data_IF_719499964762
#
_entry.id   IF_719499964762
#
_cell.length_a   1.000
_cell.length_b   1.000
_cell.length_c   1.000
_cell.angle_alpha   90.00
_cell.angle_beta   90.00
_cell.angle_gamma   90.00
#
_symmetry.space_group_name_H-M   'P 1'
#
loop_
_entity.id
_entity.type
_entity.pdbx_description
1 polymer ?
#
# COMPACT_ATOMS: atom_id res chain seq x y z
N UNK A 1 7.87 4.08 -14.62
CA UNK A 1 8.14 3.57 -13.36
C UNK A 1 6.47 3.34 -12.62
N UNK A 2 5.95 2.24 -12.33
CA UNK A 2 4.37 2.12 -12.24
C UNK A 2 4.40 2.20 -10.53
N UNK A 3 2.55 2.92 -10.37
CA UNK A 3 2.32 3.10 -8.96
C UNK A 3 2.82 2.07 -8.09
N UNK A 4 2.75 0.22 -8.43
CA UNK A 4 3.01 -1.00 -7.91
C UNK A 4 4.49 -0.67 -7.56
N UNK A 5 5.52 -0.36 -8.30
CA UNK A 5 6.89 -0.55 -7.87
C UNK A 5 7.26 0.60 -7.24
N UNK A 6 6.73 1.64 -7.28
CA UNK A 6 6.34 2.73 -5.81
C UNK A 6 6.24 2.13 -4.51
N UNK A 7 5.12 1.68 -4.65
CA UNK A 7 4.79 1.13 -3.60
C UNK A 7 5.57 0.09 -2.62
N UNK A 8 5.79 -0.79 -3.70
CA UNK A 8 7.02 -1.79 -3.30
C UNK A 8 7.97 -0.90 -2.38
N UNK A 9 8.92 0.00 -2.99
CA UNK A 9 10.02 0.83 -2.94
C UNK A 9 9.78 1.43 -1.33
N UNK A 10 8.54 1.83 -1.33
CA UNK A 10 7.91 2.73 -0.26
C UNK A 10 7.73 1.77 1.43
N UNK A 11 7.07 0.63 1.11
CA UNK A 11 7.21 -0.48 1.87
C UNK A 11 8.56 -0.98 2.47
N UNK A 12 9.49 -1.50 1.68
CA UNK A 12 11.02 -2.22 1.89
C UNK A 12 11.42 -0.82 2.24
N UNK A 13 10.98 0.28 2.26
CA UNK A 13 12.07 1.21 3.24
C UNK A 13 11.84 1.57 4.30
N UNK A 14 10.43 0.93 4.98
CA UNK A 14 9.66 1.32 5.76
C UNK A 14 10.11 -0.69 6.92
N UNK A 15 10.62 -1.29 6.45
CA UNK A 15 11.47 -2.64 6.55
C UNK A 15 10.50 -3.14 7.06
N UNK A 16 9.25 -3.32 6.31
CA UNK A 16 7.86 -4.11 6.34
C UNK A 16 8.12 -5.50 5.26
N UNK A 17 8.66 -6.75 5.84
CA UNK A 17 8.84 -7.52 4.88
C UNK A 17 7.31 -8.91 4.66
N UNK A 18 6.81 -8.83 5.49
CA UNK A 18 5.22 -9.33 5.21
C UNK A 18 4.42 -8.81 5.01
N UNK A 19 4.64 -8.38 3.29
CA UNK A 19 3.20 -7.86 2.27
C UNK A 19 3.40 -8.91 0.65
N UNK A 20 2.46 -8.64 0.12
CA UNK A 20 1.92 -9.26 -0.63
C UNK A 20 1.15 -8.38 -1.90
N UNK A 21 1.42 -8.67 -3.11
CA UNK A 21 0.70 -8.22 -4.25
C UNK A 21 -0.48 -8.98 -4.85
N UNK A 22 -1.84 -8.59 -4.31
CA UNK A 22 -2.73 -9.42 -5.40
C UNK A 22 -3.38 -8.43 -6.28
N UNK A 23 -3.05 -8.70 -7.75
CA UNK A 23 -3.36 -7.84 -9.04
C UNK A 23 -2.32 -6.65 -8.28
N UNK A 24 -3.39 -5.47 -8.40
CA UNK A 24 -2.84 -3.67 -7.63
C UNK A 24 -3.25 -3.89 -6.28
N UNK A 25 -3.62 -4.72 -5.26
CA UNK A 25 -3.76 -4.38 -4.26
C UNK A 25 -2.63 -5.04 -3.22
N UNK A 26 -2.03 -4.17 -2.87
CA UNK A 26 -0.91 -4.33 -1.80
C UNK A 26 -1.70 -4.74 -0.65
N UNK A 27 -1.27 -6.04 0.03
CA UNK A 27 -1.44 -6.87 1.35
C UNK A 27 -0.09 -6.37 2.36
N UNK A 28 -0.65 -5.73 3.49
CA UNK A 28 0.76 -5.69 4.59
C UNK A 28 -0.20 -5.93 5.78
N UNK A 29 0.26 -7.26 6.12
CA UNK A 29 0.21 -7.91 7.67
C UNK A 29 -1.42 -8.08 7.52
N UNK A 30 -2.10 -9.08 6.67
CA UNK A 30 -3.48 -8.83 6.14
C UNK A 30 -4.29 -8.07 5.90
N UNK A 31 -4.15 -6.82 5.76
CA UNK A 31 -4.92 -5.55 5.78
C UNK A 31 -4.42 -5.17 4.19
N UNK A 32 -5.41 -5.01 3.43
CA UNK A 32 -5.67 -4.54 1.53
C UNK A 32 -5.41 -3.07 1.60
N UNK A 33 -4.65 -2.75 1.29
CA UNK A 33 -4.27 -1.41 0.03
C UNK A 33 -4.26 -1.10 -1.21
N UNK A 34 -5.59 -0.15 -1.18
CA UNK A 34 -5.77 0.33 -2.79
C UNK A 34 -4.30 1.27 -3.04
N UNK A 35 -4.00 1.00 -3.99
CA UNK A 35 -2.25 1.81 -4.16
C UNK A 35 -2.62 3.36 -5.59
N UNK A 36 -2.78 4.41 -4.86
CA UNK A 36 -2.88 5.66 -5.47
C UNK A 36 -1.78 6.78 -6.01
N UNK A 37 -1.78 7.36 -7.03
CA UNK A 37 -0.93 8.15 -7.26
C UNK A 37 -0.91 9.69 -5.86
N UNK A 38 0.49 9.69 -5.54
CA UNK A 38 0.24 10.95 -4.94
C UNK A 38 1.24 12.19 -5.60
N UNK A 39 0.38 13.49 -5.24
CA UNK A 39 0.77 14.69 -6.07
C UNK A 39 0.90 15.62 -5.36
N UNK A 40 1.16 15.22 -3.67
CA UNK A 40 1.39 16.36 -2.49
C UNK A 40 2.60 17.51 -3.06
N UNK A 41 3.42 17.26 -3.84
CA UNK A 41 4.65 17.96 -3.97
C UNK A 41 5.48 18.13 -3.00
N UNK A 42 5.41 17.13 -1.89
CA UNK A 42 6.09 17.37 -0.78
C UNK A 42 7.34 16.42 -1.10
N UNK A 43 8.97 16.75 -0.20
CA UNK A 43 10.33 16.23 -1.06
C UNK A 43 10.37 15.24 -0.33
N UNK A 44 10.13 14.16 0.19
CA UNK A 44 9.98 13.05 0.86
C UNK A 44 9.03 12.11 0.27
N UNK A 45 7.72 12.82 -0.34
CA UNK A 45 7.14 11.95 -1.10
C UNK A 45 7.23 10.90 -2.13
N UNK A 46 7.17 9.43 -1.81
CA UNK A 46 7.04 8.72 -2.61
C UNK A 46 6.35 8.45 -4.08
N UNK A 47 5.81 9.59 -4.03
CA UNK A 47 4.86 9.79 -4.96
C UNK A 47 3.48 8.96 -4.97
N UNK A 48 3.25 8.13 -3.98
CA UNK A 48 2.38 6.92 -4.34
C UNK A 48 1.80 7.35 -2.59
N UNK A 49 0.33 7.12 -2.75
CA UNK A 49 -0.70 6.87 -1.26
C UNK A 49 -1.34 5.28 -1.03
N UNK A 50 -1.22 4.97 0.13
CA UNK A 50 -1.22 3.51 0.33
C UNK A 50 -3.04 3.99 1.17
N UNK A 51 -4.02 3.67 0.27
CA UNK A 51 -5.35 3.91 0.72
C UNK A 51 -6.24 2.08 0.97
N UNK A 52 -6.49 2.41 2.85
CA UNK A 52 -6.63 0.86 3.43
C UNK A 52 -8.04 0.69 2.93
N UNK A 53 -8.34 -0.44 2.49
CA UNK A 53 -9.34 -0.71 2.19
C UNK A 53 -10.25 -1.09 3.32
N UNK A 54 -11.57 -0.29 3.48
CA UNK A 54 -12.14 -0.37 5.02
C UNK A 54 -12.73 -1.86 4.82
N UNK A 55 -13.35 -2.47 3.66
CA UNK A 55 -14.42 -3.51 3.98
C UNK A 55 -13.76 -4.74 4.58
N UNK A 56 -12.03 -5.06 4.65
CA UNK A 56 -12.11 -6.33 5.44
C UNK A 56 -11.49 -6.37 6.65
N UNK A 57 -11.57 -5.05 7.06
CA UNK A 57 -11.97 -5.20 8.82
C UNK A 57 -13.22 -5.82 9.61
N UNK A 58 -14.03 -5.96 8.56
CA UNK A 58 -15.56 -7.00 8.95
C UNK A 58 -16.24 -7.99 9.07
N UNK A 59 -14.36 -8.48 8.45
CA UNK A 59 -15.15 -10.22 8.08
C UNK A 59 -13.68 -11.36 9.25
N UNK A 60 -13.22 -10.76 10.03
CA UNK A 60 -12.38 -11.88 11.22
C UNK A 60 -13.57 -11.39 12.58
N UNK A 61 -14.64 -11.15 12.70
CA UNK A 61 -15.03 -11.34 14.02
C UNK A 61 -16.54 -11.79 13.27
N UNK A 62 -16.53 -13.09 12.61
CA UNK A 62 -18.50 -13.58 12.36
C UNK A 62 -18.04 -15.11 13.17
#
# INVERSE_FOLDING_TARGET
>A
MTLKARAQEKVERAGISNYSFDHDVLVMCGVRYTIAACDCGEPDCDGVRLEKDAAVASRILQ
#
